data_IF_031316014321
#
_entry.id   IF_031316014321
#
_cell.length_a   1.000
_cell.length_b   1.000
_cell.length_c   1.000
_cell.angle_alpha   90.00
_cell.angle_beta   90.00
_cell.angle_gamma   90.00
#
_symmetry.space_group_name_H-M   'P 1'
#
loop_
_entity.id
_entity.type
_entity.pdbx_description
1 polymer ?
#
# COMPACT_ATOMS: atom_id res chain seq x y z
N UNK A 1 2.22 -51.55 1.09
CA UNK A 1 1.15 -50.75 1.39
C UNK A 1 1.61 -50.15 2.49
N UNK A 2 2.42 -49.20 3.01
CA UNK A 2 2.68 -48.30 3.88
C UNK A 2 3.07 -47.07 3.75
N UNK A 3 2.27 -46.48 4.33
CA UNK A 3 2.07 -45.11 3.91
C UNK A 3 2.20 -44.13 3.82
N UNK A 4 2.87 -42.89 2.41
CA UNK A 4 3.30 -41.53 2.36
C UNK A 4 2.72 -40.54 3.18
N UNK A 5 3.52 -40.91 4.39
CA UNK A 5 3.22 -39.52 5.25
C UNK A 5 4.79 -38.77 5.94
N UNK A 6 4.66 -38.49 4.34
CA UNK A 6 6.33 -37.77 4.41
C UNK A 6 5.83 -36.34 4.60
N UNK A 7 5.84 -36.18 5.89
CA UNK A 7 5.60 -34.41 5.98
C UNK A 7 6.82 -33.65 5.83
N UNK A 8 7.09 -33.17 5.04
CA UNK A 8 7.70 -32.09 4.16
C UNK A 8 7.98 -30.76 5.47
N UNK A 9 9.24 -30.61 6.10
CA UNK A 9 9.57 -29.84 7.07
C UNK A 9 9.69 -28.20 5.93
N UNK A 10 8.51 -27.17 6.46
CA UNK A 10 8.69 -25.83 5.85
C UNK A 10 10.20 -25.70 7.02
N UNK A 11 11.17 -25.36 6.07
CA UNK A 11 12.59 -24.26 6.46
C UNK A 11 11.74 -23.13 6.85
N UNK A 12 11.69 -22.37 8.00
CA UNK A 12 11.46 -21.47 8.42
C UNK A 12 12.97 -21.28 8.68
N UNK A 13 13.03 -19.99 8.00
CA UNK A 13 14.23 -18.79 8.44
C UNK A 13 13.85 -18.48 9.15
N UNK A 14 14.97 -18.76 10.07
CA UNK A 14 15.30 -17.73 11.52
C UNK A 14 15.10 -15.95 10.59
N UNK A 15 14.67 -15.61 11.79
CA UNK A 15 14.44 -13.80 11.62
C UNK A 15 15.61 -13.38 11.66
N UNK A 16 16.18 -12.29 10.24
CA UNK A 16 17.35 -11.95 9.84
C UNK A 16 17.44 -10.19 11.63
N UNK A 17 18.87 -10.29 11.79
CA UNK A 17 18.90 -9.62 12.98
C UNK A 17 17.91 -8.46 13.19
N UNK A 18 17.98 -8.08 11.84
CA UNK A 18 16.90 -6.62 11.64
C UNK A 18 15.36 -6.91 12.15
N UNK A 19 14.92 -7.83 11.43
CA UNK A 19 13.59 -8.69 12.27
C UNK A 19 13.37 -9.21 13.64
N UNK A 20 14.68 -9.52 13.64
CA UNK A 20 14.37 -10.10 15.44
C UNK A 20 14.32 -8.52 16.34
N UNK A 21 15.60 -7.61 15.81
CA UNK A 21 15.08 -6.36 16.59
C UNK A 21 14.23 -5.31 17.00
N UNK A 22 13.38 -5.39 15.44
CA UNK A 22 11.99 -4.54 15.10
C UNK A 22 10.96 -4.90 15.99
N UNK A 23 10.20 -3.87 16.92
CA UNK A 23 9.30 -4.36 17.60
C UNK A 23 8.01 -3.85 16.38
N UNK A 24 7.24 -5.35 16.87
CA UNK A 24 6.02 -4.80 16.03
C UNK A 24 4.90 -3.41 15.51
N UNK A 25 5.33 -3.10 17.00
CA UNK A 25 4.56 -1.26 17.10
C UNK A 25 5.28 -0.53 16.17
N UNK A 26 6.82 -0.64 15.92
CA UNK A 26 7.22 0.51 15.27
C UNK A 26 7.00 0.18 13.77
N UNK A 27 6.78 -1.24 13.71
CA UNK A 27 6.25 -1.76 11.96
C UNK A 27 4.86 -1.25 11.60
N UNK A 28 4.01 -1.05 12.65
CA UNK A 28 2.70 -0.51 12.84
C UNK A 28 2.42 0.31 12.12
N UNK A 29 3.26 1.37 13.04
CA UNK A 29 3.20 2.75 13.01
C UNK A 29 4.22 3.39 11.64
N UNK A 30 5.07 2.74 11.30
CA UNK A 30 5.52 2.77 10.10
C UNK A 30 4.57 2.64 8.76
N UNK A 31 4.17 1.47 9.30
CA UNK A 31 3.37 0.83 7.60
C UNK A 31 1.94 1.72 7.76
N UNK A 32 1.32 2.54 8.84
CA UNK A 32 0.29 3.62 8.71
C UNK A 32 0.62 4.67 8.22
N UNK A 33 2.48 5.20 8.70
CA UNK A 33 2.46 6.35 7.94
C UNK A 33 2.81 6.18 6.30
N UNK A 34 2.94 4.89 5.89
CA UNK A 34 3.41 4.65 4.17
C UNK A 34 2.08 4.59 3.76
N UNK A 35 1.13 4.23 4.60
CA UNK A 35 -0.37 4.10 3.69
C UNK A 35 -1.20 5.73 3.82
N UNK A 36 -0.83 6.19 5.08
CA UNK A 36 -1.28 7.66 4.62
C UNK A 36 -1.00 8.75 3.93
N UNK A 37 0.54 8.31 3.73
CA UNK A 37 1.53 8.67 2.60
C UNK A 37 0.71 8.68 0.95
N UNK A 38 -0.01 7.33 0.99
CA UNK A 38 -0.75 6.64 0.04
C UNK A 38 -1.75 7.87 -0.26
N UNK A 39 -2.86 8.11 0.74
CA UNK A 39 -3.66 8.53 0.25
C UNK A 39 -3.59 10.18 0.38
N UNK A 40 -2.39 10.86 0.65
CA UNK A 40 -2.50 12.12 0.65
C UNK A 40 -2.37 12.46 -0.98
N UNK A 41 -1.43 10.94 -1.54
CA UNK A 41 -1.13 11.30 -3.06
C UNK A 41 -2.40 11.36 -3.77
N UNK A 42 -2.94 10.12 -3.37
CA UNK A 42 -4.73 9.95 -4.37
C UNK A 42 -5.11 11.38 -4.12
N UNK A 43 -5.41 11.97 -2.98
CA UNK A 43 -6.31 13.10 -2.68
C UNK A 43 -6.00 13.93 -3.81
N UNK A 44 -4.60 14.15 -3.79
CA UNK A 44 -3.73 15.36 -4.21
C UNK A 44 -3.70 15.16 -5.77
N UNK A 45 -3.75 14.12 -6.19
CA UNK A 45 -4.01 13.42 -7.69
C UNK A 45 -5.50 13.56 -7.92
N UNK A 46 -6.88 13.40 -7.56
CA UNK A 46 -7.99 13.40 -7.03
C UNK A 46 -8.31 14.98 -7.68
N UNK A 47 -8.05 15.69 -6.60
CA UNK A 47 -7.85 17.25 -6.51
C UNK A 47 -7.91 18.13 -7.89
N UNK A 48 -6.36 17.49 -7.87
CA UNK A 48 -6.01 18.06 -9.53
C UNK A 48 -6.71 17.57 -10.99
N UNK A 49 -7.31 16.22 -10.42
CA UNK A 49 -8.04 15.94 -11.86
C UNK A 49 -9.95 16.75 -11.74
N UNK A 50 -10.36 16.53 -10.99
CA UNK A 50 -11.68 17.47 -10.77
C UNK A 50 -11.37 18.98 -11.10
N UNK A 51 -9.98 19.57 -10.69
CA UNK A 51 -9.88 21.20 -11.42
C UNK A 51 -9.75 21.45 -12.55
N UNK A 52 -9.00 20.16 -13.34
CA UNK A 52 -8.60 20.17 -14.72
C UNK A 52 -10.30 20.07 -15.41
N UNK A 53 -11.12 19.02 -15.04
CA UNK A 53 -12.14 18.76 -15.34
C UNK A 53 -13.46 19.60 -15.67
N UNK A 54 -13.29 20.45 -14.47
CA UNK A 54 -13.77 22.09 -14.14
C UNK A 54 -13.64 23.18 -15.43
N UNK A 55 -12.33 23.04 -15.05
CA UNK A 55 -11.86 24.16 -16.40
C UNK A 55 -12.20 23.99 -17.56
N UNK A 56 -12.51 22.38 -18.17
CA UNK A 56 -12.34 21.68 -19.17
C UNK A 56 -13.85 22.05 -19.42
N UNK A 57 -15.17 21.85 -18.72
CA UNK A 57 -15.97 22.59 -18.80
C UNK A 57 -16.41 23.68 -18.65
N UNK A 58 -16.13 24.48 -18.36
CA UNK A 58 -16.28 26.15 -18.35
C UNK A 58 -16.19 26.60 -19.47
N UNK A 59 -15.20 26.03 -19.79
CA UNK A 59 -14.40 26.52 -21.49
C UNK A 59 -15.37 26.05 -22.45
N UNK A 60 -15.56 25.02 -22.34
CA UNK A 60 -16.45 23.98 -23.30
C UNK A 60 -17.90 25.04 -23.15
N UNK A 61 -18.53 24.99 -22.01
CA UNK A 61 -20.00 25.92 -21.90
C UNK A 61 -19.62 27.56 -21.68
N UNK A 62 -18.53 27.99 -22.12
CA UNK A 62 -18.26 29.33 -22.70
C UNK A 62 -18.41 29.42 -23.88
N UNK A 63 -18.34 28.93 -24.99
CA UNK A 63 -17.99 28.74 -26.42
C UNK A 63 -19.64 28.32 -27.21
N UNK A 64 -20.25 27.61 -26.10
CA UNK A 64 -21.90 27.39 -27.09
C UNK A 64 -22.00 29.22 -26.08
#
# INVERSE_FOLDING_TARGET
>A
MYGADAMIPAEINPPSWRRATLTATVNEEALKENLDLLEELREAAHFREFAVKQRATRRYNTRV
#
